data_IF_431210615966
#
_entry.id   IF_431210615966
#
_cell.length_a   1.000
_cell.length_b   1.000
_cell.length_c   1.000
_cell.angle_alpha   90.00
_cell.angle_beta   90.00
_cell.angle_gamma   90.00
#
_symmetry.space_group_name_H-M   'P 1'
#
loop_
_entity.id
_entity.type
_entity.pdbx_description
1 polymer ?
#
# COMPACT_ATOMS: atom_id res chain seq x y z
N UNK A 1 -15.94 19.77 18.78
CA UNK A 1 -15.24 18.00 18.16
C UNK A 1 -15.41 17.40 18.78
N UNK A 2 -16.43 16.39 18.36
CA UNK A 2 -16.79 15.24 18.94
C UNK A 2 -15.69 13.83 19.51
N UNK A 3 -14.27 14.10 18.32
CA UNK A 3 -13.28 13.04 18.76
C UNK A 3 -12.51 12.91 20.07
N UNK A 4 -12.40 14.62 20.88
CA UNK A 4 -11.77 14.87 21.54
C UNK A 4 -12.84 14.65 23.16
N UNK A 5 -13.78 14.23 23.09
CA UNK A 5 -15.15 14.12 24.33
C UNK A 5 -14.97 12.84 24.59
N UNK A 6 -15.02 11.65 23.74
CA UNK A 6 -15.38 10.28 23.93
C UNK A 6 -13.94 9.61 24.10
N UNK A 7 -13.08 9.54 23.55
CA UNK A 7 -11.80 9.48 23.71
C UNK A 7 -10.29 10.01 24.03
N UNK A 8 -10.02 9.67 24.74
CA UNK A 8 -8.45 10.92 25.14
C UNK A 8 -7.73 9.80 24.08
N UNK A 9 -7.65 10.34 22.75
CA UNK A 9 -6.93 10.32 21.62
C UNK A 9 -5.20 10.35 21.69
N UNK A 10 -4.42 10.22 21.91
CA UNK A 10 -3.50 10.94 21.97
C UNK A 10 -2.60 11.44 20.99
N UNK A 11 -3.17 10.42 20.02
CA UNK A 11 -2.40 11.09 18.35
C UNK A 11 -3.64 10.45 17.61
N UNK A 12 -4.10 11.35 16.26
CA UNK A 12 -4.28 11.35 15.17
C UNK A 12 -3.44 10.89 13.82
N UNK A 13 -3.28 9.26 13.52
CA UNK A 13 -2.84 8.86 12.57
C UNK A 13 -2.87 9.06 11.37
N UNK A 14 -1.96 8.99 10.32
CA UNK A 14 -2.57 8.91 8.74
C UNK A 14 -2.77 7.40 9.09
N UNK A 15 -4.02 7.26 8.19
CA UNK A 15 -4.68 5.61 7.35
C UNK A 15 -3.32 4.51 6.69
N UNK A 16 -1.67 5.35 6.09
CA UNK A 16 -1.19 5.22 5.55
C UNK A 16 0.05 4.61 6.58
N UNK A 17 -0.25 5.16 7.73
CA UNK A 17 0.69 4.97 8.77
C UNK A 17 1.28 3.37 8.85
N UNK A 18 0.40 2.47 9.35
CA UNK A 18 0.81 1.21 9.22
C UNK A 18 1.52 0.45 8.18
N UNK A 19 0.79 0.86 6.91
CA UNK A 19 1.68 0.48 5.55
C UNK A 19 2.89 1.29 5.67
N UNK A 20 2.78 2.25 5.33
CA UNK A 20 4.97 2.85 5.65
C UNK A 20 5.47 2.17 6.93
N UNK A 21 5.13 2.12 8.07
CA UNK A 21 5.69 1.06 9.18
C UNK A 21 6.36 -0.75 8.65
N UNK A 22 5.27 -0.90 8.01
CA UNK A 22 5.44 -2.60 7.30
C UNK A 22 6.39 -2.38 6.43
N UNK A 23 6.59 -1.56 5.23
CA UNK A 23 7.32 -1.17 3.86
C UNK A 23 8.88 -0.70 4.70
N UNK A 24 9.17 -0.32 5.76
CA UNK A 24 10.35 0.18 6.69
C UNK A 24 10.95 -0.84 7.16
N UNK A 25 9.84 -1.82 7.98
CA UNK A 25 10.41 -2.99 8.27
C UNK A 25 10.90 -4.25 7.67
N UNK A 26 10.38 -4.42 6.44
CA UNK A 26 10.51 -5.37 5.58
C UNK A 26 11.48 -4.87 4.70
N UNK A 27 11.70 -3.68 4.44
CA UNK A 27 12.87 -3.54 3.23
C UNK A 27 13.59 -1.96 3.90
N UNK A 28 14.82 -2.57 4.48
CA UNK A 28 15.21 -1.48 5.66
C UNK A 28 16.73 -1.21 4.31
N UNK A 29 16.98 -2.24 3.71
CA UNK A 29 18.36 -1.81 2.66
C UNK A 29 18.09 -2.20 1.08
N UNK A 30 16.38 -2.46 1.04
CA UNK A 30 16.47 -2.90 -0.46
C UNK A 30 15.21 -1.61 -0.88
N UNK A 31 15.41 -1.56 -2.51
CA UNK A 31 14.08 -1.16 -3.01
C UNK A 31 13.05 -1.76 -3.01
N UNK A 32 11.73 -1.21 -2.47
CA UNK A 32 10.34 -1.66 -2.68
C UNK A 32 9.34 -0.91 -2.72
N UNK A 33 8.34 -1.20 -3.08
CA UNK A 33 7.02 -0.96 -3.41
C UNK A 33 6.09 -1.48 -3.00
N UNK A 34 5.31 -1.27 -1.74
CA UNK A 34 3.87 -1.82 -1.73
C UNK A 34 2.51 -1.01 -2.17
N UNK A 35 1.36 -2.39 -2.70
CA UNK A 35 0.51 -1.64 -3.27
C UNK A 35 -0.55 -2.24 -2.51
N UNK A 36 -1.48 -1.94 -1.52
CA UNK A 36 -2.83 -2.38 -1.46
C UNK A 36 -4.21 -2.18 -1.95
N UNK A 37 -5.05 -2.87 -2.48
CA UNK A 37 -5.47 -3.15 -3.64
C UNK A 37 -7.01 -2.49 -2.49
N UNK A 38 -7.89 -2.09 -2.62
CA UNK A 38 -9.14 -1.85 -2.24
C UNK A 38 -10.06 -1.41 -3.06
N UNK A 39 -11.42 -1.73 -2.86
CA UNK A 39 -12.50 -1.70 -3.94
C UNK A 39 -12.32 -0.66 -4.83
N UNK A 40 -12.45 0.73 -4.31
CA UNK A 40 -12.43 1.90 -4.99
C UNK A 40 -11.11 2.64 -4.93
N UNK A 41 -9.90 2.17 -4.50
CA UNK A 41 -8.67 2.51 -4.11
C UNK A 41 -7.54 1.87 -3.98
N UNK A 42 -6.58 2.73 -4.28
CA UNK A 42 -5.27 1.98 -3.86
C UNK A 42 -4.43 2.98 -3.17
N UNK A 43 -3.91 2.13 -2.09
CA UNK A 43 -2.73 2.97 -1.05
C UNK A 43 -1.51 2.17 -1.47
N UNK A 44 -0.38 3.39 -2.09
CA UNK A 44 0.62 3.13 -2.88
C UNK A 44 1.75 3.45 -2.04
N UNK A 45 2.76 2.96 -1.51
CA UNK A 45 4.36 2.75 -0.04
C UNK A 45 5.25 2.64 -1.21
N UNK A 46 6.66 3.13 -1.25
CA UNK A 46 7.39 3.29 -1.71
C UNK A 46 8.91 3.56 -0.87
N UNK A 47 9.99 2.83 -0.54
CA UNK A 47 11.22 2.71 -0.33
C UNK A 47 12.13 2.53 -0.80
N UNK A 48 13.64 3.17 -0.37
CA UNK A 48 14.89 3.23 -1.16
C UNK A 48 15.47 2.70 0.24
N UNK A 49 16.20 1.96 0.42
CA UNK A 49 17.80 1.89 1.62
C UNK A 49 17.08 2.85 2.94
N UNK A 50 15.67 1.91 3.36
CA UNK A 50 15.31 2.63 4.87
C UNK A 50 14.35 4.04 4.56
N UNK A 51 14.41 4.95 3.22
CA UNK A 51 13.80 5.54 3.19
C UNK A 51 12.28 6.17 2.53
N UNK A 52 11.11 6.61 3.10
CA UNK A 52 9.82 6.87 2.58
C UNK A 52 10.54 7.33 1.43
N UNK A 53 9.90 6.97 -0.25
CA UNK A 53 9.62 7.72 -1.52
C UNK A 53 8.56 8.45 -1.45
N UNK A 54 7.91 7.53 -1.39
CA UNK A 54 6.42 8.07 -1.76
C UNK A 54 4.97 7.11 -1.16
N UNK A 55 4.40 7.75 -0.37
CA UNK A 55 3.41 7.05 0.10
C UNK A 55 1.98 7.84 0.19
N UNK A 56 0.72 7.59 -0.54
CA UNK A 56 -0.38 7.97 -1.73
C UNK A 56 -1.65 7.03 -1.69
N UNK A 57 -2.53 7.75 -1.40
CA UNK A 57 -3.83 6.71 -1.94
C UNK A 57 -4.49 7.33 -3.24
N UNK A 58 -4.92 6.52 -4.24
CA UNK A 58 -5.24 6.97 -5.37
C UNK A 58 -6.57 6.20 -5.77
N UNK A 59 -7.28 7.04 -5.89
CA UNK A 59 -9.14 6.61 -6.44
C UNK A 59 -9.17 5.71 -7.64
N UNK A 60 -9.67 4.56 -8.11
CA UNK A 60 -9.74 4.50 -9.52
C UNK A 60 -10.98 3.72 -9.63
N UNK A 61 -11.61 3.44 -10.71
CA UNK A 61 -12.82 3.06 -11.44
C UNK A 61 -12.84 1.71 -11.91
N UNK A 62 -11.83 1.49 -12.94
CA UNK A 62 -11.39 0.03 -13.76
C UNK A 62 -9.85 -0.24 -12.90
N UNK A 63 -9.90 -1.83 -12.99
CA UNK A 63 -8.96 -2.65 -12.74
C UNK A 63 -7.74 -2.53 -13.11
N UNK A 64 -8.13 -2.14 -14.26
CA UNK A 64 -6.79 -1.68 -15.81
C UNK A 64 -5.95 -0.31 -15.21
N UNK A 65 -6.78 0.66 -14.09
CA UNK A 65 -6.51 1.99 -14.22
C UNK A 65 -5.54 2.01 -12.61
N UNK A 66 -5.72 0.49 -12.05
CA UNK A 66 -4.66 0.07 -10.94
C UNK A 66 -3.45 -0.29 -11.40
N UNK A 67 -3.39 -1.16 -12.51
CA UNK A 67 -1.74 -1.30 -12.82
C UNK A 67 -1.54 -0.16 -13.77
N UNK A 68 -1.89 0.81 -14.39
CA UNK A 68 -1.25 2.20 -14.63
C UNK A 68 -1.06 2.88 -13.57
N UNK A 69 -1.30 2.96 -12.51
CA UNK A 69 -1.15 3.74 -11.60
C UNK A 69 0.25 3.06 -10.52
N UNK A 70 0.57 1.99 -10.26
CA UNK A 70 1.66 1.09 -9.85
C UNK A 70 2.30 1.42 -10.92
N UNK A 71 2.32 1.18 -12.47
CA UNK A 71 3.69 1.74 -13.23
C UNK A 71 4.09 2.95 -13.20
N UNK A 72 3.03 3.40 -12.95
CA UNK A 72 3.24 5.13 -13.06
C UNK A 72 4.26 5.59 -12.09
N UNK A 73 3.78 4.92 -10.83
CA UNK A 73 4.21 5.12 -9.61
C UNK A 73 6.17 4.76 -9.45
N UNK A 74 6.25 3.77 -10.52
CA UNK A 74 7.05 2.77 -10.30
C UNK A 74 8.07 3.30 -11.71
N UNK A 75 7.54 4.12 -12.35
CA UNK A 75 8.37 4.70 -13.37
C UNK A 75 8.93 6.19 -12.61
N UNK A 76 7.82 6.90 -12.29
CA UNK A 76 8.51 8.27 -11.56
C UNK A 76 8.99 8.27 -10.27
N UNK A 77 9.36 7.34 -9.42
CA UNK A 77 10.31 6.84 -8.65
C UNK A 77 11.64 6.40 -9.76
N UNK A 78 12.08 5.57 -10.16
CA UNK A 78 13.25 5.23 -11.22
C UNK A 78 13.28 4.00 -10.73
N UNK A 79 12.59 3.03 -10.10
CA UNK A 79 12.57 1.58 -9.57
C UNK A 79 13.38 1.19 -10.46
N UNK A 80 14.36 0.13 -9.63
CA UNK A 80 15.27 -0.87 -10.74
C UNK A 80 14.00 -2.01 -10.97
N UNK A 81 13.92 -2.55 -12.54
CA UNK A 81 13.30 -3.49 -13.04
C UNK A 81 13.72 -4.66 -12.48
N UNK A 82 15.06 -5.15 -12.21
CA UNK A 82 15.27 -6.05 -11.96
C UNK A 82 15.80 -6.62 -10.69
N UNK A 83 15.88 -5.81 -9.83
CA UNK A 83 16.00 -5.90 -7.97
C UNK A 83 14.78 -5.44 -6.87
N UNK A 84 14.17 -3.93 -7.85
CA UNK A 84 12.83 -3.47 -6.97
C UNK A 84 12.09 -4.47 -6.56
N UNK A 85 11.23 -4.57 -5.81
CA UNK A 85 10.50 -5.52 -5.29
C UNK A 85 9.10 -4.66 -5.07
N UNK A 86 7.68 -5.55 -5.94
CA UNK A 86 6.55 -4.91 -5.62
C UNK A 86 5.90 -6.31 -4.71
N UNK A 87 4.92 -5.82 -3.96
CA UNK A 87 4.38 -6.41 -3.01
C UNK A 87 2.35 -6.42 -3.36
N UNK A 88 1.90 -6.61 -3.89
CA UNK A 88 0.30 -6.43 -3.80
C UNK A 88 -0.53 -7.56 -2.87
N UNK A 89 -1.17 -6.20 -2.03
CA UNK A 89 -1.98 -7.03 -0.91
C UNK A 89 -3.24 -6.29 -1.44
N UNK A 90 -4.15 -6.82 -0.82
CA UNK A 90 -6.10 -7.10 -1.05
C UNK A 90 -6.37 -8.71 -1.92
N UNK A 91 -7.70 -8.30 -2.17
CA UNK A 91 -8.29 -9.33 -2.36
C UNK A 91 -7.78 -10.10 -3.73
N UNK A 92 -7.82 -11.52 -3.56
CA UNK A 92 -6.88 -12.84 -4.27
C UNK A 92 -7.38 -12.86 -5.72
N UNK A 93 -8.73 -12.32 -6.47
CA UNK A 93 -9.25 -12.01 -7.31
C UNK A 93 -8.53 -10.60 -7.74
N UNK A 94 -8.57 -9.47 -7.64
CA UNK A 94 -8.19 -8.73 -7.77
C UNK A 94 -6.92 -8.72 -8.55
N UNK A 95 -5.71 -9.57 -6.95
CA UNK A 95 -4.27 -9.64 -7.16
C UNK A 95 -4.08 -10.46 -8.98
N UNK A 96 -4.74 -11.67 -8.88
CA UNK A 96 -4.18 -12.49 -10.11
C UNK A 96 -4.72 -12.44 -11.25
N UNK A 97 -5.71 -10.81 -11.36
CA UNK A 97 -5.96 -10.38 -12.37
C UNK A 97 -4.76 -9.40 -13.23
N UNK A 98 -4.34 -8.67 -11.90
CA UNK A 98 -3.48 -7.32 -12.60
C UNK A 98 -1.61 -8.10 -12.48
N UNK A 99 -1.67 -8.99 -11.80
CA UNK A 99 -0.12 -9.67 -11.49
C UNK A 99 0.70 -9.83 -12.81
N UNK A 100 -0.12 -10.56 -13.57
CA UNK A 100 0.52 -10.93 -15.32
C UNK A 100 0.95 -9.92 -16.10
N UNK A 101 0.11 -8.94 -15.86
CA UNK A 101 0.32 -7.18 -16.78
C UNK A 101 1.72 -6.73 -15.86
N UNK A 102 1.62 -6.94 -14.42
CA UNK A 102 2.88 -6.20 -13.91
C UNK A 102 4.34 -6.49 -14.19
N UNK A 103 4.30 -8.14 -14.00
CA UNK A 103 5.62 -9.05 -14.21
C UNK A 103 5.87 -8.85 -15.54
N UNK A 104 5.23 -8.40 -16.64
CA UNK A 104 5.84 -7.86 -17.64
C UNK A 104 7.08 -6.55 -17.81
N UNK A 105 6.78 -5.98 -16.86
CA UNK A 105 7.58 -4.76 -16.57
C UNK A 105 8.48 -4.59 -15.15
N UNK A 106 8.32 -5.66 -14.38
CA UNK A 106 8.63 -5.57 -13.08
C UNK A 106 9.01 -7.32 -13.16
N UNK A 107 10.13 -7.15 -12.48
CA UNK A 107 10.93 -9.30 -11.90
C UNK A 107 10.55 -9.72 -10.65
N UNK A 108 10.24 -8.20 -9.76
CA UNK A 108 9.82 -9.10 -8.35
C UNK A 108 8.51 -8.92 -8.48
N UNK A 109 7.00 -9.68 -8.29
CA UNK A 109 6.10 -9.50 -8.19
C UNK A 109 5.59 -10.25 -7.31
N UNK A 110 5.20 -10.11 -6.31
CA UNK A 110 4.68 -11.21 -4.70
C UNK A 110 3.41 -10.63 -4.49
N UNK A 111 2.90 -11.60 -4.77
CA UNK A 111 1.46 -11.68 -3.44
C UNK A 111 2.16 -11.51 -2.24
N UNK A 112 1.46 -10.67 -1.69
CA UNK A 112 1.90 -10.66 0.43
C UNK A 112 1.09 -11.18 1.09
N UNK A 113 1.71 -12.80 1.02
CA UNK A 113 0.65 -13.75 1.82
C UNK A 113 0.48 -13.04 3.55
N UNK A 114 0.31 -13.00 4.31
CA UNK A 114 -0.18 -12.32 5.79
C UNK A 114 -1.09 -13.31 6.49
N UNK A 115 -1.23 -13.80 7.02
CA UNK A 115 -2.74 -14.33 7.97
C UNK A 115 -3.07 -12.91 8.77
N UNK A 116 -2.31 -11.75 9.09
CA UNK A 116 -2.69 -10.38 9.29
C UNK A 116 -2.67 -9.62 9.28
N UNK A 117 -3.60 -9.39 7.08
CA UNK A 117 -4.38 -8.63 7.15
C UNK A 117 -5.54 -7.97 8.04
N UNK A 118 -6.03 -8.89 9.19
CA UNK A 118 -6.84 -8.16 9.64
C UNK A 118 -6.27 -6.98 10.83
N UNK A 119 -4.94 -7.30 11.05
CA UNK A 119 -4.19 -6.33 11.65
C UNK A 119 -4.17 -4.79 11.36
N UNK A 120 -3.70 -5.11 10.03
CA UNK A 120 -3.18 -3.61 8.89
C UNK A 120 -4.54 -2.97 8.51
N UNK A 121 -5.85 -3.94 7.99
CA UNK A 121 -7.06 -3.43 7.72
C UNK A 121 -7.92 -3.12 8.68
N UNK A 122 -7.58 -3.41 10.22
CA UNK A 122 -8.09 -3.66 11.35
C UNK A 122 -7.53 -1.59 12.12
N UNK A 123 -6.00 -2.29 11.55
CA UNK A 123 -5.30 -0.25 12.17
C UNK A 123 -6.22 0.22 11.06
N UNK A 124 -6.49 -0.07 9.80
CA UNK A 124 -6.80 1.34 9.13
C UNK A 124 -8.29 1.38 9.09
N UNK A 125 -9.21 0.34 9.60
CA UNK A 125 -10.76 0.39 9.64
C UNK A 125 -10.56 1.53 11.15
N UNK A 126 -10.38 1.54 12.11
CA UNK A 126 -10.30 1.61 13.63
C UNK A 126 -9.86 3.28 13.05
N UNK A 127 -8.53 3.62 12.30
CA UNK A 127 -8.40 5.04 12.23
C UNK A 127 -9.82 5.53 11.54
N UNK A 128 -10.16 5.14 10.30
CA UNK A 128 -11.58 5.74 9.35
C UNK A 128 -12.97 5.81 10.16
N UNK A 129 -13.04 4.63 11.33
CA UNK A 129 -14.15 4.36 12.21
C UNK A 129 -14.24 6.11 13.13
N UNK A 130 -13.04 5.99 13.75
CA UNK A 130 -12.72 7.13 14.53
C UNK A 130 -13.04 8.73 14.23
N UNK A 131 -12.58 9.25 12.22
CA UNK A 131 -12.53 9.75 11.83
C UNK A 131 -14.57 10.66 11.29
N UNK A 132 -14.95 9.05 11.41
CA UNK A 132 -16.65 9.24 10.81
C UNK A 132 -17.83 8.78 11.83
N UNK A 133 -16.70 9.26 13.13
CA UNK A 133 -18.24 9.49 14.53
C UNK A 133 -18.11 10.64 15.60
#
# INVERSE_FOLDING_TARGET
SFLRRTFIVDKVISHLHPLIKQIEKEHHNDEAMMAILRQDRIDIAAVRNGQLLLANTIDYRDINDVTYHILNAWQILECDQTRGQLRLIGDRETREKITPTLEKFITYVSPFHTENISRIEGAISLTLKTLNS
#
